data_IF_057641467407
#
_entry.id   IF_057641467407
#
_cell.length_a   1.000
_cell.length_b   1.000
_cell.length_c   1.000
_cell.angle_alpha   90.00
_cell.angle_beta   90.00
_cell.angle_gamma   90.00
#
_symmetry.space_group_name_H-M   'P 1'
#
loop_
_entity.id
_entity.type
_entity.pdbx_description
1 polymer ?
#
# COMPACT_ATOMS: atom_id res chain seq x y z
N UNK A 1 -26.50 -67.31 18.42
CA UNK A 1 -26.60 -65.80 17.83
C UNK A 1 -25.58 -65.00 18.22
N UNK A 2 -24.43 -64.97 17.66
CA UNK A 2 -23.21 -64.13 18.45
C UNK A 2 -23.67 -63.01 17.81
N UNK A 3 -23.84 -61.82 18.24
CA UNK A 3 -23.57 -60.56 18.03
C UNK A 3 -21.77 -59.85 17.99
N UNK A 4 -21.41 -59.61 16.62
CA UNK A 4 -20.13 -59.22 16.81
C UNK A 4 -20.48 -57.52 17.05
N UNK A 5 -19.10 -57.27 17.97
CA UNK A 5 -19.13 -55.47 18.48
C UNK A 5 -18.01 -54.87 17.16
N UNK A 6 -18.28 -54.02 16.69
CA UNK A 6 -17.60 -53.35 15.76
C UNK A 6 -16.52 -52.06 16.37
N UNK A 7 -15.63 -52.45 17.17
CA UNK A 7 -15.25 -51.25 17.28
C UNK A 7 -14.37 -49.98 16.16
N UNK A 8 -15.20 -48.86 16.34
CA UNK A 8 -14.88 -48.35 15.39
C UNK A 8 -13.38 -47.04 16.01
N UNK A 9 -12.69 -47.52 15.86
CA UNK A 9 -11.52 -46.62 16.32
C UNK A 9 -11.79 -45.24 15.23
N UNK A 10 -12.00 -44.22 16.03
CA UNK A 10 -11.53 -43.02 15.48
C UNK A 10 -10.17 -42.26 15.56
N UNK A 11 -9.57 -42.41 14.76
CA UNK A 11 -7.96 -41.85 14.54
C UNK A 11 -8.15 -40.02 14.15
N UNK A 12 -8.44 -39.49 15.65
CA UNK A 12 -8.16 -38.35 15.28
C UNK A 12 -6.87 -37.65 15.58
N UNK A 13 -6.48 -37.25 14.17
CA UNK A 13 -5.87 -36.40 13.23
C UNK A 13 -5.59 -35.11 13.85
N UNK A 14 -4.76 -34.69 15.39
CA UNK A 14 -4.43 -33.61 15.88
C UNK A 14 -3.37 -33.10 14.96
N UNK A 15 -3.88 -32.19 14.09
CA UNK A 15 -2.78 -31.57 13.21
C UNK A 15 -2.55 -30.58 14.26
N UNK A 16 -1.16 -30.45 15.22
CA UNK A 16 -0.54 -29.81 15.77
C UNK A 16 0.35 -29.02 14.50
N UNK A 17 -0.36 -27.89 14.07
CA UNK A 17 0.18 -26.64 13.39
C UNK A 17 1.65 -26.28 14.27
N UNK A 18 2.53 -26.34 13.86
CA UNK A 18 3.82 -25.95 14.76
C UNK A 18 3.95 -24.34 14.08
N UNK A 19 3.04 -23.54 15.27
CA UNK A 19 4.00 -22.11 14.93
C UNK A 19 4.98 -21.48 15.38
N UNK A 20 6.04 -21.98 14.02
CA UNK A 20 7.56 -21.82 14.44
C UNK A 20 7.68 -20.29 14.79
N UNK A 21 7.59 -19.84 15.73
CA UNK A 21 7.62 -17.91 16.30
C UNK A 21 8.97 -17.94 16.23
N UNK A 22 9.28 -17.27 15.07
CA UNK A 22 10.62 -16.29 15.36
C UNK A 22 11.01 -15.78 17.22
N UNK A 23 11.07 -16.28 17.96
CA UNK A 23 11.22 -15.54 19.59
C UNK A 23 11.14 -14.17 19.47
N UNK A 24 11.98 -13.77 19.07
CA UNK A 24 12.52 -12.58 19.32
C UNK A 24 11.61 -11.10 18.50
N UNK A 25 10.96 -11.63 17.29
CA UNK A 25 10.67 -10.74 16.93
C UNK A 25 9.07 -10.83 16.93
N UNK A 26 8.18 -9.44 17.19
CA UNK A 26 7.53 -9.98 18.03
C UNK A 26 5.99 -9.42 17.22
N UNK A 27 7.10 -8.07 15.91
CA UNK A 27 5.44 -7.74 14.99
C UNK A 27 6.45 -7.57 14.07
N UNK A 28 5.34 -7.44 12.76
CA UNK A 28 6.44 -7.32 11.48
C UNK A 28 4.96 -6.18 10.67
N UNK A 29 5.51 -5.44 10.56
CA UNK A 29 4.72 -4.21 9.63
C UNK A 29 4.97 -3.91 8.28
N UNK A 30 4.24 -4.07 7.58
CA UNK A 30 4.44 -4.10 5.78
C UNK A 30 4.10 -2.30 5.93
N UNK A 31 5.10 -1.28 5.03
CA UNK A 31 4.78 0.06 4.56
C UNK A 31 5.22 0.20 3.48
N UNK A 32 4.08 0.92 2.81
CA UNK A 32 3.55 1.14 1.29
C UNK A 32 3.77 2.64 1.11
N UNK A 33 4.42 2.81 -0.19
CA UNK A 33 4.83 4.07 -0.89
C UNK A 33 3.71 4.20 -1.93
N UNK A 34 3.49 5.30 -2.93
CA UNK A 34 2.67 5.62 -4.08
C UNK A 34 3.96 6.21 -4.83
N UNK A 35 4.03 5.83 -5.79
CA UNK A 35 4.65 5.76 -7.07
C UNK A 35 3.80 5.97 -8.06
N UNK A 36 4.75 6.53 -9.68
CA UNK A 36 3.59 6.92 -10.66
C UNK A 36 3.30 5.55 -11.20
N UNK A 37 3.63 4.55 -11.19
CA UNK A 37 2.84 3.20 -11.55
C UNK A 37 1.29 2.73 -10.47
N UNK A 38 1.69 3.37 -9.47
CA UNK A 38 1.23 3.06 -8.45
C UNK A 38 1.29 2.15 -6.90
N UNK A 39 0.74 1.74 -5.91
CA UNK A 39 1.18 1.36 -4.54
C UNK A 39 1.92 0.25 -4.46
N UNK A 40 3.14 0.35 -4.07
CA UNK A 40 4.05 -0.43 -3.57
C UNK A 40 4.50 -0.64 -2.39
N UNK A 41 5.04 -1.85 -1.94
CA UNK A 41 5.95 -2.60 -0.73
C UNK A 41 7.34 -1.34 -0.07
N UNK A 42 7.76 -0.71 0.23
CA UNK A 42 8.49 0.20 0.26
C UNK A 42 9.50 0.15 1.78
N UNK A 43 9.08 -0.88 2.17
CA UNK A 43 9.51 -1.04 3.47
C UNK A 43 9.13 -1.72 4.57
N UNK A 44 9.42 -3.01 5.24
CA UNK A 44 9.52 -4.02 6.27
C UNK A 44 10.22 -3.57 7.57
N UNK A 45 9.07 -3.47 8.19
CA UNK A 45 9.60 -2.66 10.04
C UNK A 45 9.18 -4.04 10.71
N UNK A 46 10.40 -4.20 11.86
CA UNK A 46 10.50 -5.44 12.22
C UNK A 46 10.48 -5.11 13.86
N UNK A 47 9.45 -5.18 14.92
CA UNK A 47 9.90 -4.59 16.38
C UNK A 47 10.09 -6.25 16.83
N UNK A 48 10.98 -6.06 17.35
CA UNK A 48 12.18 -6.88 18.35
C UNK A 48 11.34 -6.91 20.20
N UNK A 49 11.60 -8.24 20.72
CA UNK A 49 11.40 -7.64 22.20
C UNK A 49 11.98 -7.63 22.72
N UNK A 50 13.82 -7.01 22.62
CA UNK A 50 14.82 -6.50 23.08
C UNK A 50 15.21 -5.15 22.33
N UNK A 51 16.17 -4.57 22.97
CA UNK A 51 16.75 -3.27 21.93
C UNK A 51 17.72 -3.81 21.48
N UNK A 52 17.90 -3.25 20.40
CA UNK A 52 18.92 -4.21 19.36
C UNK A 52 20.39 -2.92 19.05
N UNK A 53 21.25 -3.40 18.98
CA UNK A 53 22.53 -2.89 18.23
C UNK A 53 22.41 -2.04 17.14
N UNK A 54 22.33 -0.90 16.90
CA UNK A 54 22.49 -0.94 15.56
C UNK A 54 23.75 -0.64 14.55
N UNK A 55 25.01 -1.02 15.12
CA UNK A 55 26.26 -1.64 14.88
C UNK A 55 26.15 -3.10 14.26
N UNK A 56 24.94 -3.87 14.70
CA UNK A 56 24.90 -5.09 14.66
C UNK A 56 23.63 -5.41 13.64
N UNK A 57 23.17 -4.85 13.03
CA UNK A 57 22.32 -4.76 11.62
C UNK A 57 22.76 -4.41 10.10
N UNK A 58 22.53 -4.98 9.40
CA UNK A 58 23.33 -4.67 7.99
C UNK A 58 21.93 -5.53 6.74
N UNK A 59 21.91 -4.65 6.05
CA UNK A 59 20.83 -5.08 4.99
C UNK A 59 20.92 -6.84 4.56
N UNK A 60 22.36 -7.33 4.62
CA UNK A 60 22.46 -8.86 4.38
C UNK A 60 21.55 -9.87 5.74
N UNK A 61 21.42 -9.15 6.90
CA UNK A 61 20.70 -9.81 8.04
C UNK A 61 19.04 -10.33 7.25
N UNK A 62 18.43 -10.10 5.92
CA UNK A 62 17.51 -10.26 5.83
C UNK A 62 16.95 -10.45 4.57
N UNK A 63 16.06 -11.01 4.08
CA UNK A 63 15.32 -11.00 2.98
C UNK A 63 14.28 -11.07 2.61
N UNK A 64 13.35 -10.19 1.24
CA UNK A 64 11.89 -10.13 1.47
C UNK A 64 11.85 -10.50 0.15
N UNK A 65 11.14 -11.65 -0.44
CA UNK A 65 10.61 -12.42 -1.48
C UNK A 65 10.31 -11.59 -2.72
N UNK A 66 11.43 -11.66 -3.44
CA UNK A 66 11.35 -11.14 -5.03
C UNK A 66 11.39 -9.74 -4.84
N UNK A 67 12.31 -8.94 -3.59
CA UNK A 67 12.76 -8.15 -3.86
C UNK A 67 13.71 -6.91 -3.21
N UNK A 68 14.80 -6.53 -3.30
CA UNK A 68 16.03 -5.93 -2.92
C UNK A 68 16.23 -5.33 -1.93
N UNK A 69 16.77 -5.85 -0.81
CA UNK A 69 16.57 -4.93 0.40
C UNK A 69 18.00 -4.10 0.30
N UNK A 70 17.72 -2.73 0.13
CA UNK A 70 18.33 -1.59 -0.13
C UNK A 70 19.28 -1.31 1.55
N UNK A 71 18.74 -1.05 2.44
CA UNK A 71 18.91 -0.74 3.74
C UNK A 71 18.70 -1.38 4.84
N UNK A 72 19.20 -2.02 5.72
CA UNK A 72 18.57 -2.17 7.09
C UNK A 72 19.33 -1.34 7.87
N UNK A 73 18.73 -0.91 9.42
CA UNK A 73 19.27 -0.12 10.46
C UNK A 73 18.30 -0.11 11.37
N UNK A 74 18.37 0.52 12.56
CA UNK A 74 18.39 0.68 14.18
C UNK A 74 17.21 1.88 14.26
N UNK A 75 15.94 2.12 14.55
CA UNK A 75 15.31 3.18 15.00
C UNK A 75 14.64 2.88 16.65
N UNK A 76 14.11 3.93 16.85
CA UNK A 76 13.33 3.72 18.16
C UNK A 76 11.91 4.30 18.17
N UNK A 77 11.49 4.54 16.68
CA UNK A 77 10.26 4.63 16.35
C UNK A 77 9.81 3.61 15.22
N UNK A 78 8.86 3.10 14.69
CA UNK A 78 8.41 2.18 14.02
C UNK A 78 8.34 3.02 12.52
N UNK A 79 9.58 3.84 11.82
CA UNK A 79 9.56 5.14 10.69
C UNK A 79 10.62 5.05 10.17
N UNK A 80 10.10 5.02 8.97
CA UNK A 80 12.13 5.21 7.97
C UNK A 80 12.69 6.71 8.38
N UNK A 81 13.86 6.99 8.35
CA UNK A 81 15.06 7.60 9.31
C UNK A 81 16.36 7.95 8.25
N UNK A 82 16.43 8.96 7.83
CA UNK A 82 18.14 8.71 7.13
C UNK A 82 19.21 8.63 7.65
N UNK A 83 18.76 8.30 9.61
CA UNK A 83 19.97 8.07 10.37
C UNK A 83 19.59 6.56 11.27
N UNK A 84 20.39 6.18 11.69
CA UNK A 84 20.57 4.55 12.15
C UNK A 84 20.76 4.89 13.55
N UNK A 85 19.82 4.83 14.56
CA UNK A 85 20.54 5.31 16.12
C UNK A 85 21.01 4.05 16.28
N UNK A 86 21.74 3.88 17.46
CA UNK A 86 22.96 3.20 18.80
C UNK A 86 22.49 1.76 18.91
N UNK A 87 20.86 2.38 19.10
CA UNK A 87 20.40 1.05 19.79
C UNK A 87 18.58 1.48 19.57
N UNK A 88 17.50 0.17 19.35
CA UNK A 88 16.32 0.72 19.34
C UNK A 88 15.48 -0.74 18.86
N UNK A 89 14.42 -0.54 19.62
CA UNK A 89 13.12 -1.45 19.47
C UNK A 89 13.07 -2.01 17.59
N UNK A 90 13.01 -0.72 17.13
CA UNK A 90 12.41 -1.43 15.85
C UNK A 90 13.87 -1.52 14.68
N UNK A 91 13.59 -2.66 13.91
CA UNK A 91 14.42 -2.19 12.60
C UNK A 91 13.67 -2.10 11.35
N UNK A 92 14.10 -1.00 10.52
CA UNK A 92 13.40 -0.78 9.52
C UNK A 92 14.55 -1.15 8.24
N UNK A 93 13.80 -2.46 7.32
CA UNK A 93 14.19 -2.88 6.34
C UNK A 93 13.63 -1.89 4.90
N UNK A 94 14.17 -0.92 4.77
CA UNK A 94 14.28 -0.62 3.51
C UNK A 94 14.52 -1.12 2.02
N UNK A 95 13.36 -1.35 0.68
CA UNK A 95 13.32 -2.12 -0.13
C UNK A 95 13.51 -1.52 -1.41
N UNK A 96 14.54 -1.58 -2.49
CA UNK A 96 14.91 -0.88 -3.99
C UNK A 96 13.58 -0.29 -4.53
N UNK A 97 13.67 0.24 -4.99
CA UNK A 97 12.26 1.15 -5.79
C UNK A 97 12.22 -0.34 -6.84
N UNK A 98 11.24 -0.47 -6.95
CA UNK A 98 11.02 -1.86 -8.64
C UNK A 98 10.65 -0.81 -9.61
N UNK A 99 11.51 -1.40 -10.80
CA UNK A 99 11.24 -0.33 -12.18
C UNK A 99 9.91 -0.05 -12.41
N UNK A 100 9.58 1.12 -13.15
CA UNK A 100 7.88 1.31 -13.60
C UNK A 100 7.87 0.26 -14.19
N UNK A 101 6.41 -0.32 -14.20
CA UNK A 101 6.17 -1.08 -14.72
C UNK A 101 5.36 -0.42 -16.22
N UNK A 102 6.17 -1.26 -17.49
CA UNK A 102 5.78 -0.89 -18.74
C UNK A 102 3.95 -1.30 -18.86
N UNK A 103 3.06 -0.42 -18.30
CA UNK A 103 1.70 -1.04 -18.54
C UNK A 103 1.57 -0.64 -19.75
N UNK A 104 1.98 0.07 -20.87
CA UNK A 104 1.61 0.41 -22.12
C UNK A 104 1.44 -1.58 -22.61
N UNK A 105 2.19 -2.03 -22.62
CA UNK A 105 2.48 -4.01 -22.43
C UNK A 105 1.59 -4.62 -22.07
N UNK A 106 0.65 -4.08 -21.14
CA UNK A 106 -0.33 -4.75 -20.41
C UNK A 106 -1.96 -4.89 -20.74
N UNK A 107 -2.25 -4.44 -22.23
CA UNK A 107 -3.43 -4.30 -22.47
C UNK A 107 -3.97 -5.99 -23.16
N UNK A 108 -4.79 -6.70 -22.87
CA UNK A 108 -5.09 -7.95 -22.64
C UNK A 108 -5.59 -7.39 -24.32
N UNK A 109 -4.91 -8.73 -24.97
CA UNK A 109 -5.52 -8.94 -26.27
C UNK A 109 -6.95 -8.91 -26.68
N UNK A 110 -7.84 -9.02 -26.11
CA UNK A 110 -9.38 -8.36 -25.73
C UNK A 110 -9.57 -6.81 -25.84
N UNK A 111 -8.72 -6.54 -24.93
CA UNK A 111 -8.90 -4.74 -25.27
C UNK A 111 -8.51 -4.43 -26.51
N UNK A 112 -7.35 -4.84 -27.10
CA UNK A 112 -6.76 -4.23 -27.86
C UNK A 112 -7.83 -4.50 -29.26
N UNK A 113 -8.13 -5.23 -28.98
CA UNK A 113 -9.57 -5.95 -30.68
C UNK A 113 -10.27 -4.96 -30.21
N UNK A 114 -11.38 -4.54 -28.91
CA UNK A 114 -12.54 -3.75 -28.86
C UNK A 114 -11.64 -2.39 -28.90
N UNK A 115 -10.28 -2.30 -28.93
CA UNK A 115 -9.99 -0.60 -29.24
C UNK A 115 -9.60 -0.34 -30.79
N UNK A 116 -9.41 -1.87 -31.45
CA UNK A 116 -9.81 -1.28 -32.49
C UNK A 116 -10.60 -1.18 -33.33
N UNK A 117 -11.88 -2.45 -32.80
CA UNK A 117 -13.10 -2.15 -33.52
C UNK A 117 -13.74 -0.66 -33.25
N UNK A 118 -13.50 0.21 -32.14
CA UNK A 118 -13.88 1.38 -31.46
C UNK A 118 -13.09 2.46 -32.70
N UNK A 119 -11.95 2.40 -32.67
CA UNK A 119 -11.21 3.36 -33.83
C UNK A 119 -11.77 2.85 -35.12
N UNK A 120 -11.85 1.75 -35.70
CA UNK A 120 -12.49 1.97 -37.01
C UNK A 120 -13.75 2.55 -37.48
N UNK A 121 -14.68 2.41 -35.87
CA UNK A 121 -15.96 3.05 -36.05
C UNK A 121 -15.77 4.65 -35.81
N UNK A 122 -14.88 5.28 -35.93
CA UNK A 122 -14.36 6.34 -35.50
C UNK A 122 -14.34 6.98 -33.88
N UNK A 123 -14.52 6.21 -33.13
CA UNK A 123 -15.35 6.54 -31.68
C UNK A 123 -13.48 5.95 -30.64
N UNK A 124 -13.13 7.39 -31.17
CA UNK A 124 -11.55 7.50 -30.17
C UNK A 124 -11.75 8.03 -28.71
N UNK A 125 -11.19 7.12 -27.62
CA UNK A 125 -11.06 7.27 -25.95
C UNK A 125 -12.01 7.06 -25.52
N UNK A 126 -12.51 7.18 -24.15
CA UNK A 126 -13.48 6.97 -22.91
C UNK A 126 -14.66 7.17 -23.80
N UNK A 127 -15.38 6.34 -22.83
CA UNK A 127 -16.90 6.62 -23.23
C UNK A 127 -17.43 7.38 -21.81
N UNK A 128 -18.53 8.46 -21.89
CA UNK A 128 -19.02 9.01 -20.79
C UNK A 128 -19.73 7.74 -19.97
N UNK A 129 -20.07 7.72 -19.35
CA UNK A 129 -20.80 7.05 -18.06
C UNK A 129 -20.28 5.59 -18.40
N UNK A 130 -19.00 5.33 -18.94
CA UNK A 130 -18.20 3.89 -18.97
C UNK A 130 -17.75 4.40 -17.98
N UNK A 131 -17.37 2.47 -17.38
CA UNK A 131 -17.15 1.92 -16.17
C UNK A 131 -15.36 2.20 -16.52
N UNK A 132 -14.48 2.29 -15.91
CA UNK A 132 -13.34 2.55 -15.88
C UNK A 132 -12.46 0.56 -15.74
N UNK A 133 -11.57 0.39 -16.45
CA UNK A 133 -10.78 -0.63 -16.29
C UNK A 133 -9.70 -0.94 -14.73
N UNK A 134 -10.27 0.18 -13.79
CA UNK A 134 -9.59 -0.03 -12.82
C UNK A 134 -9.58 -1.23 -12.44
N UNK A 135 -8.51 -2.21 -11.44
CA UNK A 135 -8.47 -3.33 -10.79
C UNK A 135 -8.21 -2.83 -9.46
N UNK A 136 -9.13 -4.17 -9.01
CA UNK A 136 -9.46 -3.94 -7.58
C UNK A 136 -7.93 -3.50 -6.48
N UNK A 137 -7.71 -2.87 -5.64
CA UNK A 137 -7.11 -2.45 -4.84
C UNK A 137 -6.49 -4.16 -4.41
N UNK A 138 -5.11 -3.76 -4.06
CA UNK A 138 -4.73 -5.30 -3.77
C UNK A 138 -4.11 -4.83 -2.23
N UNK A 139 -4.37 -5.76 -1.24
CA UNK A 139 -3.91 -5.75 0.10
C UNK A 139 -2.15 -6.10 0.30
N UNK A 140 -1.82 -4.98 -0.05
CA UNK A 140 0.14 -5.11 -0.16
C UNK A 140 0.46 -5.82 1.05
N UNK A 141 0.73 -7.23 0.98
CA UNK A 141 1.48 -7.45 2.99
C UNK A 141 2.97 -7.49 2.59
N UNK A 142 3.72 -7.95 3.21
CA UNK A 142 5.44 -8.46 3.50
C UNK A 142 5.46 -9.65 3.95
N UNK A 143 6.27 -10.48 3.46
CA UNK A 143 7.09 -11.77 4.17
C UNK A 143 8.60 -10.85 3.75
N UNK A 144 9.30 -11.72 5.42
CA UNK A 144 10.52 -11.27 5.57
C UNK A 144 11.05 -12.45 6.56
N UNK A 145 12.73 -12.82 6.42
CA UNK A 145 13.50 -13.82 7.02
C UNK A 145 14.39 -13.27 7.62
N UNK A 146 14.98 -13.40 8.88
CA UNK A 146 16.02 -12.64 9.33
C UNK A 146 17.02 -14.24 9.12
N UNK A 147 18.15 -13.89 8.10
CA UNK A 147 19.30 -14.58 7.85
C UNK A 147 20.71 -14.34 8.24
N UNK A 148 20.61 -13.44 8.64
CA UNK A 148 22.04 -12.82 10.13
C UNK A 148 21.73 -12.48 10.88
N UNK A 149 22.77 -12.33 12.09
CA UNK A 149 22.98 -12.64 13.31
C UNK A 149 22.86 -11.16 13.77
N UNK A 150 21.61 -10.75 14.95
CA UNK A 150 21.32 -9.20 15.13
C UNK A 150 22.18 -9.38 17.02
N UNK A 151 22.65 -8.26 17.51
CA UNK A 151 22.48 -8.34 18.73
C UNK A 151 22.21 -7.22 19.55
N UNK A 152 21.47 -8.15 20.71
CA UNK A 152 20.70 -6.54 21.41
C UNK A 152 21.54 -5.84 22.28
N UNK A 153 21.12 -5.01 22.91
CA UNK A 153 21.55 -3.99 23.64
C UNK A 153 22.67 -4.66 25.12
N UNK A 154 21.92 -5.77 25.44
CA UNK A 154 22.73 -6.60 26.46
C UNK A 154 23.70 -7.35 25.99
N UNK A 155 24.09 -7.71 24.63
CA UNK A 155 25.06 -8.23 24.60
C UNK A 155 24.30 -9.63 23.75
N UNK A 156 23.07 -10.17 24.22
CA UNK A 156 22.52 -11.48 23.41
C UNK A 156 22.33 -11.61 22.44
N UNK A 157 22.69 -12.58 21.62
CA UNK A 157 22.71 -12.89 20.03
C UNK A 157 21.54 -13.53 19.66
N UNK A 158 20.75 -12.73 19.00
CA UNK A 158 19.56 -13.78 17.92
C UNK A 158 20.13 -13.69 16.64
N UNK A 159 19.96 -15.24 16.38
CA UNK A 159 20.86 -15.94 15.36
C UNK A 159 20.07 -15.79 13.86
N UNK A 160 20.57 -16.17 12.97
CA UNK A 160 19.36 -16.16 11.89
C UNK A 160 18.23 -17.39 12.00
N UNK A 161 17.26 -17.56 11.70
CA UNK A 161 15.80 -17.99 11.36
C UNK A 161 15.74 -18.40 10.11
N UNK A 162 15.08 -19.22 9.90
CA UNK A 162 14.89 -19.89 8.47
C UNK A 162 13.30 -19.72 8.26
N UNK A 163 12.71 -19.17 9.55
CA UNK A 163 11.31 -18.88 9.57
C UNK A 163 10.97 -17.80 8.77
N UNK A 164 9.86 -17.75 7.58
CA UNK A 164 9.28 -16.99 7.12
C UNK A 164 8.08 -15.83 8.02
N UNK A 165 8.28 -14.57 8.31
CA UNK A 165 7.32 -13.85 8.96
C UNK A 165 6.53 -13.33 7.96
N UNK A 166 4.68 -13.15 8.40
CA UNK A 166 4.18 -12.29 7.71
C UNK A 166 3.84 -10.87 8.45
N UNK A 167 3.70 -9.87 7.77
CA UNK A 167 3.14 -8.30 8.11
C UNK A 167 2.06 -9.10 9.03
N UNK A 168 1.79 -8.53 9.69
CA UNK A 168 0.01 -8.45 10.32
C UNK A 168 -0.51 -7.60 10.17
N UNK A 169 0.24 -6.37 9.80
CA UNK A 169 -0.77 -4.94 9.10
C UNK A 169 0.15 -3.90 8.28
N UNK A 170 -0.64 -3.55 7.54
CA UNK A 170 0.13 -2.34 6.11
C UNK A 170 -0.36 -1.17 6.80
N UNK A 171 0.57 -0.34 6.53
CA UNK A 171 0.70 1.10 6.88
C UNK A 171 0.79 1.81 5.29
N UNK A 172 0.02 2.54 5.05
CA UNK A 172 -0.13 3.38 3.76
C UNK A 172 0.26 4.60 3.73
N UNK A 173 1.64 4.66 3.90
CA UNK A 173 2.53 6.14 3.91
C UNK A 173 1.83 7.13 2.65
N UNK A 174 1.70 8.12 3.31
CA UNK A 174 0.36 9.71 2.70
C UNK A 174 -0.79 8.94 2.42
N UNK A 175 -1.31 8.17 2.13
CA UNK A 175 -2.81 7.80 1.92
C UNK A 175 -3.68 7.60 3.23
N UNK A 176 -3.06 7.26 3.90
CA UNK A 176 -3.63 7.10 5.43
C UNK A 176 -3.62 8.26 6.02
N UNK A 177 -3.32 9.39 5.85
CA UNK A 177 -3.28 11.29 5.99
C UNK A 177 -4.51 11.46 5.33
N UNK A 178 -5.19 11.26 4.36
CA UNK A 178 -6.54 11.30 3.76
C UNK A 178 -7.55 10.83 4.42
N UNK A 179 -8.23 11.29 4.83
CA UNK A 179 -10.46 11.21 5.22
C UNK A 179 -11.03 11.26 3.89
N UNK A 180 -11.95 9.76 4.48
CA UNK A 180 -12.26 9.73 3.06
C UNK A 180 -14.15 9.59 3.42
N UNK A 181 -14.05 10.57 2.59
CA UNK A 181 -15.94 11.25 2.22
C UNK A 181 -16.60 11.65 1.34
N UNK A 182 -18.22 11.38 1.67
CA UNK A 182 -18.93 11.26 0.59
C UNK A 182 -19.72 12.80 0.52
N UNK A 183 -19.81 13.07 -0.46
CA UNK A 183 -20.86 14.68 -0.64
C UNK A 183 -22.15 14.17 -1.31
N UNK A 184 -23.52 14.66 -0.62
CA UNK A 184 -24.52 14.19 -1.34
C UNK A 184 -25.06 15.87 -1.50
N UNK A 185 -25.53 15.72 -3.07
CA UNK A 185 -26.16 17.51 -3.62
C UNK A 185 -27.81 17.20 -2.89
N UNK A 186 -28.25 17.77 -3.59
CA UNK A 186 -29.77 18.24 -2.90
C UNK A 186 -30.69 17.15 -3.84
N UNK A 187 -30.16 16.46 -4.51
CA UNK A 187 -30.98 15.70 -6.16
C UNK A 187 -31.18 14.80 -5.22
N UNK A 188 -29.83 14.13 -4.10
CA UNK A 188 -29.19 12.87 -4.02
C UNK A 188 -28.02 12.12 -4.85
N UNK A 189 -27.25 13.26 -5.60
CA UNK A 189 -26.39 12.20 -6.20
C UNK A 189 -25.04 12.59 -5.13
N UNK A 190 -24.34 11.24 -5.62
CA UNK A 190 -22.96 11.14 -4.64
C UNK A 190 -21.55 11.16 -5.30
N UNK A 191 -20.99 12.13 -4.75
CA UNK A 191 -19.66 11.78 -4.83
C UNK A 191 -19.02 11.71 -4.25
N UNK A 192 -17.72 10.55 -3.85
CA UNK A 192 -16.81 10.29 -3.23
C UNK A 192 -15.47 10.84 -3.24
N UNK A 193 -14.53 11.67 -2.10
CA UNK A 193 -13.74 12.04 -2.80
C UNK A 193 -12.65 11.63 -1.24
N UNK A 194 -11.34 12.25 -1.30
CA UNK A 194 -10.76 11.79 0.00
C UNK A 194 -9.94 13.64 -0.09
N UNK A 195 -9.44 14.23 1.36
CA UNK A 195 -9.43 15.30 1.67
C UNK A 195 -8.30 15.19 2.86
N UNK A 196 -7.20 15.74 2.24
CA UNK A 196 -5.71 15.94 3.12
C UNK A 196 -6.25 17.10 3.77
N UNK A 197 -5.80 17.25 5.28
CA UNK A 197 -5.78 18.79 5.60
C UNK A 197 -4.64 18.67 6.29
N UNK A 198 -3.52 19.86 6.48
CA UNK A 198 -2.53 19.96 6.84
C UNK A 198 -2.38 19.72 8.13
N UNK A 199 -1.32 19.50 8.88
CA UNK A 199 -1.27 18.64 9.77
C UNK A 199 -1.18 19.28 11.03
N UNK A 200 -0.36 20.89 10.57
CA UNK A 200 -0.62 21.93 11.37
C UNK A 200 -2.43 23.08 11.56
N UNK A 201 -2.72 22.31 11.03
CA UNK A 201 -3.90 22.93 10.73
C UNK A 201 -4.66 24.37 11.75
N UNK A 202 -4.39 25.38 11.18
CA UNK A 202 -5.43 26.42 11.85
C UNK A 202 -6.06 27.69 11.37
N UNK A 203 -7.68 26.89 12.35
CA UNK A 203 -8.79 27.90 11.73
C UNK A 203 -8.55 29.27 11.46
N UNK A 204 -7.65 29.73 11.82
CA UNK A 204 -7.81 31.36 12.02
C UNK A 204 -6.87 31.88 10.23
N UNK A 205 -6.56 30.45 9.39
CA UNK A 205 -5.35 31.17 8.45
C UNK A 205 -5.92 30.46 7.37
N UNK A 206 -5.30 31.07 5.72
CA UNK A 206 -6.41 30.26 4.89
C UNK A 206 -4.79 29.55 4.47
N UNK A 207 -5.60 28.66 3.70
CA UNK A 207 -4.59 27.62 3.15
C UNK A 207 -5.21 27.45 1.33
N UNK A 208 -4.19 27.19 0.51
CA UNK A 208 -4.24 26.79 -0.50
C UNK A 208 -5.17 25.52 -0.82
N UNK A 209 -5.95 25.25 -1.87
CA UNK A 209 -6.46 24.03 -2.20
C UNK A 209 -6.06 23.26 -3.66
N UNK A 210 -5.24 22.31 -3.40
CA UNK A 210 -4.95 21.72 -4.49
C UNK A 210 -6.37 20.97 -4.85
N UNK A 211 -6.78 20.43 -6.21
CA UNK A 211 -7.66 19.54 -6.42
C UNK A 211 -7.19 18.75 -7.46
N UNK A 212 -6.74 17.49 -7.12
CA UNK A 212 -6.45 16.45 -8.48
C UNK A 212 -7.46 15.48 -8.84
N UNK A 213 -7.60 15.57 -9.81
CA UNK A 213 -8.66 15.33 -11.07
C UNK A 213 -7.91 13.40 -11.42
N UNK A 214 -8.62 12.76 -11.37
CA UNK A 214 -7.74 11.29 -11.81
C UNK A 214 -8.22 10.92 -13.35
N UNK A 215 -7.68 10.31 -14.31
CA UNK A 215 -7.62 10.10 -15.52
C UNK A 215 -8.92 9.17 -15.73
N UNK A 216 -9.60 8.51 -16.87
CA UNK A 216 -10.82 8.04 -17.42
C UNK A 216 -10.26 6.64 -17.48
N UNK A 217 -8.93 6.01 -16.90
CA UNK A 217 -8.83 4.76 -16.55
C UNK A 217 -8.40 4.78 -15.26
N UNK A 218 -9.21 5.49 -14.24
CA UNK A 218 -8.52 5.48 -12.91
C UNK A 218 -10.25 5.22 -12.33
N UNK A 219 -11.48 5.44 -13.01
CA UNK A 219 -12.56 5.33 -12.43
C UNK A 219 -12.86 4.41 -11.55
N UNK A 220 -13.71 4.23 -10.55
CA UNK A 220 -13.97 2.99 -9.91
C UNK A 220 -14.75 3.15 -8.47
N UNK A 221 -15.13 2.35 -8.02
CA UNK A 221 -16.10 2.26 -6.71
C UNK A 221 -15.62 2.52 -5.53
N UNK A 222 -14.15 2.32 -5.56
CA UNK A 222 -13.08 2.34 -4.16
C UNK A 222 -13.04 3.49 -3.64
N UNK A 223 -13.04 4.21 -3.01
CA UNK A 223 -12.60 5.24 -2.43
C UNK A 223 -11.04 6.13 -2.71
N UNK A 224 -10.57 5.02 -2.46
CA UNK A 224 -9.13 5.15 -2.34
C UNK A 224 -8.04 5.20 -3.51
N UNK A 225 -8.94 4.63 -4.72
CA UNK A 225 -7.99 4.13 -5.97
C UNK A 225 -7.77 5.60 -6.61
N UNK A 226 -7.94 6.82 -6.60
CA UNK A 226 -7.24 7.60 -7.02
C UNK A 226 -5.81 8.53 -6.10
N UNK A 227 -6.11 7.80 -4.95
CA UNK A 227 -4.92 7.79 -4.11
C UNK A 227 -4.09 6.77 -4.44
N UNK A 228 -4.07 5.35 -4.74
CA UNK A 228 -3.11 4.22 -5.20
C UNK A 228 -2.95 3.99 -6.39
N UNK A 229 -3.52 4.70 -7.30
CA UNK A 229 -3.35 4.14 -8.59
C UNK A 229 -2.07 4.54 -9.51
N UNK A 230 -1.42 6.15 -9.09
CA UNK A 230 -0.16 7.27 -9.04
C UNK A 230 0.20 8.19 -7.57
N UNK A 231 0.76 8.43 -8.40
CA UNK A 231 0.64 9.77 -6.78
C UNK A 231 0.77 10.98 -7.14
N UNK A 232 0.03 11.26 -8.38
CA UNK A 232 -0.85 12.34 -8.66
C UNK A 232 -1.99 13.22 -7.35
N UNK A 233 -2.45 12.66 -6.76
CA UNK A 233 -3.07 13.42 -5.32
C UNK A 233 -1.71 13.38 -4.25
N UNK A 234 -1.04 12.53 -4.12
CA UNK A 234 -0.56 12.06 -2.73
C UNK A 234 1.02 12.77 -2.42
N UNK A 235 1.60 13.04 -3.59
CA UNK A 235 2.73 14.00 -3.75
C UNK A 235 2.31 15.72 -3.19
N UNK A 236 0.79 15.99 -3.35
CA UNK A 236 0.69 17.01 -2.88
C UNK A 236 0.77 16.75 -1.27
N UNK A 237 0.11 15.60 -1.05
CA UNK A 237 0.31 15.13 0.64
C UNK A 237 1.21 14.97 1.64
N UNK A 238 2.47 14.99 0.54
CA UNK A 238 3.66 14.16 1.33
C UNK A 238 4.26 15.56 1.89
N UNK A 239 5.05 14.71 3.18
CA UNK A 239 5.59 15.64 4.03
C UNK A 239 7.13 16.71 3.37
N UNK A 240 6.89 16.40 2.53
CA UNK A 240 8.26 17.54 1.40
C UNK A 240 7.88 18.33 1.30
N UNK A 241 6.64 18.10 0.45
CA UNK A 241 5.51 19.34 -0.02
C UNK A 241 5.23 19.88 0.56
N UNK A 242 3.89 19.18 1.82
CA UNK A 242 3.70 20.44 3.12
C UNK A 242 4.74 20.98 4.03
N UNK A 243 6.23 20.70 4.10
CA UNK A 243 6.55 21.60 4.56
C UNK A 243 7.04 23.06 4.06
N UNK A 244 6.82 23.23 3.16
CA UNK A 244 6.97 24.06 2.18
C UNK A 244 6.08 25.05 1.65
N UNK A 245 4.69 23.94 1.26
CA UNK A 245 3.50 24.59 0.64
C UNK A 245 2.38 23.90 1.77
N UNK A 246 2.08 24.37 2.70
CA UNK A 246 0.81 23.66 3.54
C UNK A 246 -0.38 24.18 2.62
N UNK A 247 -1.26 22.65 2.27
CA UNK A 247 -1.98 23.24 1.08
C UNK A 247 -2.91 21.99 1.87
N UNK A 248 -4.82 22.31 1.86
CA UNK A 248 -5.60 21.14 1.40
C UNK A 248 -5.51 20.35 0.05
N UNK A 249 -5.43 18.99 0.09
CA UNK A 249 -5.54 18.08 -1.32
C UNK A 249 -6.63 17.66 -1.26
N UNK A 250 -7.88 17.88 -2.23
CA UNK A 250 -9.05 17.13 -3.08
C UNK A 250 -8.69 16.54 -3.85
N UNK A 251 -8.89 15.04 -3.57
CA UNK A 251 -9.08 14.26 -4.82
C UNK A 251 -10.15 13.25 -4.79
N UNK A 252 -11.27 13.66 -5.61
CA UNK A 252 -12.52 13.26 -5.93
C UNK A 252 -12.31 11.75 -6.57
N UNK A 253 -12.89 10.71 -6.14
CA UNK A 253 -13.25 9.27 -6.74
C UNK A 253 -13.96 9.30 -7.92
N UNK A 254 -14.27 9.43 -8.85
CA UNK A 254 -15.56 8.83 -10.01
C UNK A 254 -15.75 7.46 -10.14
N UNK A 255 -16.95 7.25 -10.43
CA UNK A 255 -17.34 5.64 -9.96
C UNK A 255 -17.79 5.86 -11.99
N UNK A 256 -17.46 6.08 -12.57
CA UNK A 256 -17.58 6.44 -14.36
C UNK A 256 -17.20 7.42 -14.84
N UNK A 257 -16.78 7.43 -16.34
CA UNK A 257 -15.94 8.77 -16.95
C UNK A 257 -16.96 9.44 -17.21
N UNK A 258 -16.17 11.12 -16.47
CA UNK A 258 -16.87 12.00 -16.71
C UNK A 258 -16.95 12.84 -18.09
N UNK A 259 -15.85 13.00 -18.33
CA UNK A 259 -15.56 13.48 -19.39
C UNK A 259 -14.96 12.76 -20.86
N UNK A 260 -15.32 12.93 -21.74
CA UNK A 260 -14.31 12.41 -23.36
C UNK A 260 -13.48 13.15 -24.12
N UNK A 261 -12.93 12.68 -25.04
CA UNK A 261 -11.90 12.90 -26.13
C UNK A 261 -12.98 14.15 -26.81
N UNK A 262 -14.34 14.44 -26.75
CA UNK A 262 -14.21 15.19 -27.72
C UNK A 262 -15.40 16.72 -26.77
N UNK A 263 -14.44 16.65 -25.51
CA UNK A 263 -14.77 17.45 -24.48
C UNK A 263 -16.53 17.28 -23.92
N UNK A 264 -17.27 16.33 -24.30
CA UNK A 264 -18.69 16.46 -23.96
C UNK A 264 -18.37 15.81 -22.04
N UNK A 265 -19.47 16.40 -21.72
CA UNK A 265 -19.43 16.02 -20.02
C UNK A 265 -20.72 15.57 -19.41
N UNK A 266 -19.88 14.00 -18.59
CA UNK A 266 -20.83 13.63 -18.23
C UNK A 266 -21.67 13.90 -17.03
N UNK A 267 -22.84 13.55 -16.33
CA UNK A 267 -23.94 14.43 -15.47
C UNK A 267 -23.11 14.23 -14.42
N UNK A 268 -22.40 13.87 -14.19
CA UNK A 268 -21.49 13.66 -12.65
C UNK A 268 -20.78 15.30 -12.31
N UNK A 269 -20.58 16.17 -13.50
CA UNK A 269 -19.94 17.47 -13.40
C UNK A 269 -21.29 18.56 -13.34
N UNK A 270 -22.73 18.35 -13.73
CA UNK A 270 -23.59 18.85 -13.63
C UNK A 270 -23.95 18.82 -12.10
#
# INVERSE_FOLDING_TARGET
MKTKTILKTILMCLGVSAMSFATHIKDVQAVTEVYGDGEKLSTVILTYDQMIKGDSVSKDDYSVPNRTVKKAYVNNTAQKSNTSKKRGKYVIVELEELPLEDTSMDMNPQDEEERKKRNEKGVSGPTLGGKGNAKPLENITAQITQKGTVVTSNGKKYGADSTVLNSSNTRQLVIEDFVQLTFTDKDGKTLMYNLYKPKNYNPQKKYPLVVFMHDAGAVSSEHKYTLSQGNGATAWASPEWQKKHESFVLAPQYEVVTVNDKYEYGPELD
#
